data_IF_175886713563
#
_entry.id   IF_175886713563
#
_cell.length_a   1.000
_cell.length_b   1.000
_cell.length_c   1.000
_cell.angle_alpha   90.00
_cell.angle_beta   90.00
_cell.angle_gamma   90.00
#
_symmetry.space_group_name_H-M   'P 1'
#
loop_
_entity.id
_entity.type
_entity.pdbx_description
1 polymer ?
#
# COMPACT_ATOMS: atom_id res chain seq x y z
N UNK A 1 -7.87 -12.61 33.68
CA UNK A 1 -7.59 -11.02 33.53
C UNK A 1 -8.50 -10.50 34.13
N UNK A 2 -7.98 -9.35 35.13
CA UNK A 2 -8.91 -8.85 35.51
C UNK A 2 -9.55 -7.08 34.38
N UNK A 3 -10.27 -6.42 34.30
CA UNK A 3 -10.63 -5.39 33.27
C UNK A 3 -9.66 -4.22 34.02
N UNK A 4 -9.32 -4.43 35.36
CA UNK A 4 -8.55 -2.92 35.65
C UNK A 4 -7.01 -3.21 34.79
N UNK A 5 -6.27 -4.62 34.60
CA UNK A 5 -4.98 -4.45 34.01
C UNK A 5 -5.44 -3.72 32.62
N UNK A 6 -6.43 -4.82 32.08
CA UNK A 6 -6.50 -4.11 30.34
C UNK A 6 -6.92 -2.64 30.35
N UNK A 7 -7.81 -1.88 31.71
CA UNK A 7 -7.44 -0.59 31.39
C UNK A 7 -6.20 0.42 32.33
N UNK A 8 -5.22 -0.25 32.57
CA UNK A 8 -3.95 0.15 33.03
C UNK A 8 -3.26 0.11 31.78
N UNK A 9 -3.34 -1.28 31.29
CA UNK A 9 -2.28 -1.45 29.56
C UNK A 9 -2.76 -0.28 28.21
N UNK A 10 -3.78 0.36 28.67
CA UNK A 10 -4.13 1.35 27.45
C UNK A 10 -3.76 2.88 27.71
N UNK A 11 -3.06 2.85 29.39
CA UNK A 11 -2.95 4.44 29.60
C UNK A 11 -2.09 5.08 29.01
N UNK A 12 -1.59 5.89 28.26
CA UNK A 12 -0.49 6.39 27.67
C UNK A 12 0.59 6.71 28.96
N UNK A 13 1.81 6.21 28.34
CA UNK A 13 3.04 5.78 29.79
C UNK A 13 3.23 7.83 29.53
N UNK A 14 3.18 8.51 29.18
CA UNK A 14 3.89 10.00 28.83
C UNK A 14 2.48 11.02 29.10
N UNK A 15 1.34 10.96 28.90
CA UNK A 15 0.24 12.35 29.07
C UNK A 15 -0.76 11.26 29.98
N UNK A 16 -1.04 10.11 30.50
CA UNK A 16 -1.79 9.66 30.92
C UNK A 16 -3.11 9.10 30.44
N UNK A 17 -3.70 10.12 29.29
CA UNK A 17 -4.32 9.45 28.18
C UNK A 17 -5.23 8.43 28.18
N UNK A 18 -5.97 7.39 28.35
CA UNK A 18 -7.20 6.63 28.39
C UNK A 18 -7.05 6.42 26.83
N UNK A 19 -6.11 4.73 26.22
CA UNK A 19 -6.57 4.94 25.04
C UNK A 19 -7.58 3.57 24.73
N UNK A 20 -7.85 3.40 23.42
CA UNK A 20 -8.78 2.34 23.01
C UNK A 20 -8.87 1.11 22.96
N UNK A 21 -9.97 0.31 23.26
CA UNK A 21 -9.75 -1.14 23.99
C UNK A 21 -8.98 -1.74 22.58
N UNK A 22 -8.61 -1.40 21.46
CA UNK A 22 -8.30 -1.93 20.17
C UNK A 22 -6.48 -2.27 20.68
N UNK A 23 -5.95 -1.51 21.68
CA UNK A 23 -4.76 -1.73 21.80
C UNK A 23 -3.79 -0.50 20.47
N UNK A 24 -4.27 -0.15 20.00
CA UNK A 24 -3.74 0.77 18.86
C UNK A 24 -2.29 1.07 19.35
N UNK A 25 -2.37 1.79 20.32
CA UNK A 25 -1.40 2.74 21.25
C UNK A 25 -0.40 1.99 21.59
N UNK A 26 -0.36 0.28 21.44
CA UNK A 26 0.63 -0.53 22.22
C UNK A 26 1.86 -0.35 21.02
N UNK A 27 2.87 -0.22 21.09
CA UNK A 27 4.22 -0.16 20.39
C UNK A 27 5.06 -1.49 20.97
N UNK A 28 6.18 -2.01 20.26
CA UNK A 28 6.82 -2.81 21.30
C UNK A 28 8.24 -1.91 21.15
N UNK A 29 8.49 -2.38 22.54
CA UNK A 29 10.09 -1.62 23.04
C UNK A 29 10.92 -2.72 23.53
N UNK A 30 12.24 -2.55 23.45
CA UNK A 30 13.07 -3.25 23.94
C UNK A 30 12.98 -4.10 25.41
N UNK A 31 11.93 -3.19 25.96
CA UNK A 31 11.71 -3.96 27.42
C UNK A 31 10.41 -4.61 27.42
N UNK A 32 9.68 -4.49 26.26
CA UNK A 32 8.06 -5.29 26.11
C UNK A 32 7.22 -4.66 25.25
N UNK A 33 6.20 -4.30 26.24
CA UNK A 33 5.06 -3.36 25.62
C UNK A 33 5.48 -1.71 26.00
N UNK A 34 5.11 -0.82 25.29
CA UNK A 34 4.42 0.60 26.13
C UNK A 34 3.08 1.23 24.79
N UNK A 35 2.24 1.86 26.23
CA UNK A 35 1.32 2.43 25.61
C UNK A 35 1.77 3.93 24.96
N UNK A 36 1.30 4.40 23.87
CA UNK A 36 2.14 5.94 23.77
C UNK A 36 0.78 5.91 22.71
N UNK A 37 0.01 7.45 23.05
CA UNK A 37 -1.27 8.31 22.31
C UNK A 37 -0.08 8.77 20.80
N UNK A 38 -0.79 8.78 19.94
CA UNK A 38 -0.37 9.88 18.70
C UNK A 38 -0.20 10.76 19.07
N UNK A 39 -0.03 11.96 19.64
CA UNK A 39 0.87 12.93 19.88
C UNK A 39 2.08 12.93 20.62
N UNK A 40 2.40 12.10 21.82
CA UNK A 40 3.51 11.58 22.07
C UNK A 40 4.59 10.53 21.77
N UNK A 41 3.96 9.68 20.87
CA UNK A 41 4.70 9.12 19.61
C UNK A 41 5.13 10.14 18.72
N UNK A 42 4.21 10.89 18.34
CA UNK A 42 5.00 12.20 17.06
C UNK A 42 5.66 13.15 17.90
N UNK A 43 5.62 13.13 19.07
CA UNK A 43 7.25 14.16 20.02
C UNK A 43 8.22 12.95 19.82
N UNK A 44 8.07 11.88 20.42
CA UNK A 44 9.37 11.13 20.64
C UNK A 44 10.08 10.67 19.34
N UNK A 45 9.64 10.26 18.09
CA UNK A 45 10.06 9.81 17.05
C UNK A 45 9.55 10.47 16.13
N UNK A 46 10.71 10.33 15.23
CA UNK A 46 10.90 11.03 13.93
C UNK A 46 9.96 10.78 12.50
N UNK A 47 9.52 12.07 11.82
CA UNK A 47 9.37 11.75 10.89
C UNK A 47 9.83 11.29 9.82
N UNK A 48 10.14 10.25 8.72
CA UNK A 48 10.82 9.45 7.86
C UNK A 48 10.86 10.69 6.46
N UNK A 49 11.94 11.43 6.27
CA UNK A 49 12.16 12.05 5.14
C UNK A 49 12.39 11.32 4.00
N UNK A 50 12.32 9.96 3.78
CA UNK A 50 12.84 9.48 2.91
C UNK A 50 14.08 8.68 2.20
N UNK A 51 15.29 8.97 2.82
CA UNK A 51 16.90 8.92 2.94
C UNK A 51 17.00 7.60 2.86
N UNK A 52 16.58 6.66 2.35
CA UNK A 52 16.39 5.14 2.09
C UNK A 52 15.66 4.56 0.57
N UNK A 53 14.98 6.23 -0.13
CA UNK A 53 14.87 5.85 -1.57
C UNK A 53 15.34 5.35 -2.21
N UNK A 54 15.26 4.00 -3.36
CA UNK A 54 16.06 3.57 -4.06
C UNK A 54 16.71 2.81 -3.58
N UNK A 55 17.22 2.76 -1.85
CA UNK A 55 17.64 1.92 -1.50
C UNK A 55 17.08 0.09 -1.40
N UNK A 56 17.97 -0.77 -1.78
CA UNK A 56 17.11 -2.22 -1.74
C UNK A 56 16.98 -2.79 -0.03
N UNK A 57 16.03 -2.89 -0.17
CA UNK A 57 15.83 -3.78 1.54
C UNK A 57 17.14 -4.73 2.02
N UNK A 58 17.53 -5.39 1.31
CA UNK A 58 18.51 -6.52 1.77
C UNK A 58 19.72 -5.16 1.81
N UNK A 59 20.05 -4.28 1.45
CA UNK A 59 21.34 -3.94 1.77
C UNK A 59 20.77 -2.70 3.12
N UNK A 60 19.70 -2.10 3.25
CA UNK A 60 19.42 -1.53 4.42
C UNK A 60 18.89 -2.35 5.74
N UNK A 61 19.08 -3.80 5.54
CA UNK A 61 18.93 -4.67 6.39
C UNK A 61 20.52 -4.88 7.27
N UNK A 62 21.83 -4.49 5.93
CA UNK A 62 22.98 -4.90 6.55
C UNK A 62 23.18 -3.64 7.26
N UNK A 63 22.94 -2.39 7.24
CA UNK A 63 23.21 -1.11 7.56
C UNK A 63 22.74 -0.96 9.12
N UNK A 64 21.92 -1.53 9.72
CA UNK A 64 21.88 -1.40 10.68
C UNK A 64 20.76 -0.52 11.12
N UNK A 65 20.51 0.26 10.02
CA UNK A 65 19.06 1.27 10.33
C UNK A 65 17.57 0.76 11.08
N UNK A 66 17.59 1.35 11.69
CA UNK A 66 16.33 0.70 12.82
C UNK A 66 14.94 1.66 12.44
N UNK A 67 13.88 0.61 11.66
CA UNK A 67 12.77 1.94 11.43
C UNK A 67 12.29 2.04 13.20
N UNK A 68 12.19 1.44 14.24
CA UNK A 68 12.12 2.00 15.18
C UNK A 68 12.76 3.73 15.99
N UNK A 69 13.05 4.12 15.31
CA UNK A 69 13.54 5.39 15.37
C UNK A 69 12.15 6.48 14.51
N UNK A 70 11.63 6.31 13.39
CA UNK A 70 10.51 6.85 12.51
C UNK A 70 9.22 6.72 13.47
N UNK A 71 7.87 7.38 13.02
CA UNK A 71 6.59 7.21 12.89
C UNK A 71 6.42 6.62 11.19
N UNK A 72 5.67 5.70 11.94
CA UNK A 72 5.19 5.20 9.93
C UNK A 72 4.88 6.09 9.26
N UNK A 73 5.13 5.83 8.30
CA UNK A 73 4.45 6.91 6.67
C UNK A 73 3.26 6.83 6.25
N UNK A 74 2.44 5.61 6.70
CA UNK A 74 1.08 5.51 6.12
C UNK A 74 0.49 6.41 7.16
N UNK A 75 0.27 6.12 8.41
CA UNK A 75 -0.40 6.73 9.71
C UNK A 75 -0.43 8.12 10.14
N UNK A 76 1.25 8.23 9.83
CA UNK A 76 2.37 9.37 11.19
C UNK A 76 1.95 9.58 12.46
N UNK A 77 1.21 8.85 12.79
CA UNK A 77 0.63 8.19 14.16
C UNK A 77 1.88 7.63 15.25
N UNK A 78 1.86 6.43 14.67
CA UNK A 78 2.75 6.07 15.60
C UNK A 78 3.92 5.38 14.86
N UNK A 79 4.77 4.63 15.81
CA UNK A 79 5.91 4.42 15.87
C UNK A 79 6.00 3.08 14.72
N UNK A 80 7.40 3.54 13.65
CA UNK A 80 7.10 2.03 13.13
C UNK A 80 7.85 1.20 13.71
N UNK A 81 8.10 -0.19 13.20
CA UNK A 81 8.47 -1.59 13.51
C UNK A 81 9.11 -2.29 12.66
N UNK A 82 8.85 -1.91 11.31
CA UNK A 82 9.07 -2.45 10.41
C UNK A 82 9.48 -1.69 9.16
N UNK A 83 10.87 -1.64 8.77
CA UNK A 83 11.25 -1.02 6.95
C UNK A 83 10.26 -2.26 5.96
N UNK A 84 9.27 -1.46 5.22
CA UNK A 84 8.67 -2.05 4.24
C UNK A 84 9.15 -1.99 3.10
N UNK A 85 8.80 -2.47 2.27
CA UNK A 85 9.77 -2.65 0.83
C UNK A 85 8.67 -3.43 -0.27
N UNK A 86 8.81 -3.05 -1.63
CA UNK A 86 8.30 -3.49 -2.78
C UNK A 86 8.77 -4.88 -3.23
N UNK A 87 7.97 -5.69 -3.09
CA UNK A 87 8.04 -7.15 -3.25
C UNK A 87 8.51 -7.80 -4.57
N UNK A 88 8.66 -6.73 -5.77
CA UNK A 88 8.84 -6.94 -6.74
C UNK A 88 9.97 -6.42 -7.44
N UNK A 89 10.76 -5.48 -6.49
CA UNK A 89 11.75 -4.58 -6.97
C UNK A 89 12.67 -4.65 -6.21
N UNK A 90 12.05 -5.10 -4.66
CA UNK A 90 13.36 -5.19 -3.64
C UNK A 90 12.98 -3.82 -2.71
N UNK A 91 13.07 -2.39 -3.48
CA UNK A 91 13.31 -1.23 -2.75
C UNK A 91 12.74 -1.02 -1.48
N UNK A 92 13.29 -0.48 -0.69
CA UNK A 92 12.14 0.12 0.71
C UNK A 92 11.65 1.25 -0.11
N UNK A 93 10.17 1.36 0.39
CA UNK A 93 9.28 2.42 0.27
C UNK A 93 8.75 2.93 1.68
N UNK A 94 9.44 2.25 2.75
CA UNK A 94 9.65 3.61 4.36
C UNK A 94 9.58 2.60 5.35
N UNK A 95 9.13 3.19 6.64
CA UNK A 95 8.74 2.61 8.14
C UNK A 95 8.03 2.21 8.08
N UNK A 96 6.57 1.72 8.74
CA UNK A 96 5.45 1.13 8.93
C UNK A 96 5.38 0.82 10.46
N UNK A 97 4.28 0.64 10.72
CA UNK A 97 4.18 0.25 11.75
C UNK A 97 3.63 -1.15 12.01
N UNK A 98 3.42 -1.84 12.70
CA UNK A 98 3.09 -3.32 12.59
C UNK A 98 1.66 -3.46 12.22
N UNK A 99 0.51 -2.64 12.64
CA UNK A 99 -0.84 -2.65 11.94
C UNK A 99 -0.78 -2.14 10.45
N UNK A 100 -0.06 -1.58 10.08
CA UNK A 100 -0.01 -0.66 9.07
C UNK A 100 0.80 -2.12 7.72
N UNK A 101 1.84 -2.58 8.13
CA UNK A 101 2.38 -3.90 7.54
C UNK A 101 1.78 -4.82 7.28
N UNK A 102 1.06 -5.38 8.39
CA UNK A 102 0.19 -6.73 8.40
C UNK A 102 -0.99 -6.30 7.88
N UNK A 103 -1.90 -5.10 7.54
CA UNK A 103 -3.01 -4.71 6.81
C UNK A 103 -2.57 -4.95 5.31
N UNK A 104 -1.23 -4.40 4.84
CA UNK A 104 -0.62 -4.01 3.63
C UNK A 104 -0.90 -5.61 3.00
N UNK A 105 -0.42 -6.80 3.91
CA UNK A 105 0.23 -8.05 3.34
C UNK A 105 -1.43 -8.31 3.72
N UNK A 106 -1.91 -8.93 4.75
CA UNK A 106 -3.33 -9.50 4.68
C UNK A 106 -4.29 -9.01 4.39
N UNK A 107 -4.86 -7.58 4.13
CA UNK A 107 -6.19 -7.27 3.39
C UNK A 107 -5.94 -7.74 1.90
N UNK A 108 -7.28 -7.80 1.28
CA UNK A 108 -7.09 -7.82 0.03
C UNK A 108 -6.75 -6.47 -0.89
N UNK A 109 -6.11 -6.68 -2.20
CA UNK A 109 -5.45 -5.59 -2.64
C UNK A 109 -6.58 -4.50 -3.12
N UNK A 110 -7.50 -4.75 -2.93
CA UNK A 110 -9.02 -4.03 -3.16
C UNK A 110 -9.11 -3.06 -1.90
N UNK A 111 -9.57 -3.39 -1.05
CA UNK A 111 -9.81 -3.36 -0.01
C UNK A 111 -8.23 -1.82 1.07
N UNK A 112 -7.08 -2.45 0.83
CA UNK A 112 -5.73 -1.62 1.01
C UNK A 112 -6.00 -0.25 -0.17
N UNK A 113 -6.00 -0.08 -0.92
CA UNK A 113 -6.25 0.83 -2.41
C UNK A 113 -7.75 1.49 -1.92
N UNK A 114 -8.60 0.80 -1.25
CA UNK A 114 -9.83 1.65 -1.65
C UNK A 114 -9.85 2.02 -0.07
N UNK A 115 -9.68 1.39 1.16
CA UNK A 115 -9.89 2.37 2.27
C UNK A 115 -8.50 2.70 3.29
N UNK A 116 -7.49 2.85 2.75
CA UNK A 116 -6.11 3.09 2.99
C UNK A 116 -6.00 4.41 2.57
N UNK A 117 -5.84 5.38 3.29
CA UNK A 117 -5.81 6.97 2.44
C UNK A 117 -4.32 6.58 2.14
N UNK A 118 -3.66 7.40 0.88
CA UNK A 118 -2.54 7.51 0.99
C UNK A 118 -1.54 5.57 0.54
N UNK A 119 -2.18 5.08 0.23
CA UNK A 119 -1.41 3.47 0.17
C UNK A 119 -1.06 3.38 -1.38
N UNK A 120 -1.78 3.95 -2.30
CA UNK A 120 -1.05 4.00 -3.53
C UNK A 120 -0.03 4.85 -3.73
N UNK A 121 0.02 6.06 -2.82
CA UNK A 121 1.35 7.03 -2.83
C UNK A 121 2.39 6.56 -2.13
N UNK A 122 2.12 5.31 -1.03
CA UNK A 122 3.15 4.68 -0.67
C UNK A 122 3.42 3.68 -1.02
N UNK A 123 3.01 3.01 -2.40
CA UNK A 123 3.62 2.03 -2.83
C UNK A 123 4.50 2.38 -3.95
N UNK A 124 3.96 3.68 -4.39
CA UNK A 124 4.82 4.80 -5.52
C UNK A 124 6.05 4.65 -4.79
N UNK A 125 6.22 4.56 -3.59
CA UNK A 125 7.68 5.09 -2.87
C UNK A 125 8.75 4.27 -3.40
N UNK A 126 8.32 3.09 -4.37
CA UNK A 126 9.08 2.02 -4.70
C UNK A 126 9.97 3.03 -6.26
N UNK A 127 11.07 2.76 -6.34
CA UNK A 127 11.49 3.89 -7.56
C UNK A 127 11.32 3.33 -8.41
N UNK A 128 11.33 1.61 -8.81
CA UNK A 128 10.98 1.06 -9.64
C UNK A 128 9.57 0.93 -10.34
N UNK A 129 8.59 1.10 -9.18
CA UNK A 129 7.10 1.67 -9.57
C UNK A 129 6.83 2.49 -10.21
N UNK A 130 7.41 3.71 -9.75
CA UNK A 130 7.47 5.09 -9.87
C UNK A 130 8.25 4.84 -11.19
N UNK A 131 9.09 4.86 -11.70
CA UNK A 131 10.13 4.88 -13.15
C UNK A 131 9.00 4.73 -13.91
N UNK A 132 8.35 2.97 -14.19
CA UNK A 132 7.76 2.63 -14.54
C UNK A 132 6.24 2.43 -15.00
N UNK A 133 5.90 3.87 -13.89
CA UNK A 133 4.54 4.38 -13.59
C UNK A 133 3.57 3.47 -13.51
N UNK A 134 3.89 2.31 -12.83
CA UNK A 134 2.86 1.24 -12.37
C UNK A 134 3.12 0.47 -10.67
N UNK A 135 2.13 0.03 -10.37
CA UNK A 135 2.17 -0.29 -9.01
C UNK A 135 2.44 -2.02 -9.55
N UNK A 136 2.72 -2.39 -7.90
CA UNK A 136 3.16 -4.20 -7.94
C UNK A 136 2.42 -4.72 -8.46
N UNK A 137 2.72 -5.37 -8.86
CA UNK A 137 2.17 -6.56 -9.93
C UNK A 137 0.36 -7.10 -8.59
N UNK A 138 0.45 -7.57 -7.49
CA UNK A 138 -0.63 -7.62 -6.75
C UNK A 138 -1.74 -6.60 -6.84
N UNK A 139 -1.27 -5.57 -7.22
CA UNK A 139 -2.50 -4.50 -7.00
C UNK A 139 -3.25 -4.15 -8.66
N UNK A 140 -2.44 -4.79 -9.39
CA UNK A 140 -3.18 -4.55 -10.86
C UNK A 140 -4.43 -4.82 -11.29
N UNK A 141 -4.97 -6.58 -10.95
CA UNK A 141 -6.25 -5.88 -10.77
C UNK A 141 -7.40 -5.01 -9.93
N UNK A 142 -6.82 -5.20 -8.75
CA UNK A 142 -7.41 -4.01 -7.90
C UNK A 142 -7.38 -2.51 -8.63
N UNK A 143 -6.55 -2.45 -9.10
CA UNK A 143 -6.44 -1.01 -9.95
C UNK A 143 -7.52 -0.71 -10.85
N UNK A 144 -7.67 -1.68 -11.67
CA UNK A 144 -8.49 -1.94 -12.81
C UNK A 144 -9.75 -2.04 -12.29
N UNK A 145 -10.09 -3.06 -11.44
CA UNK A 145 -11.07 -3.24 -10.85
C UNK A 145 -12.01 -1.74 -9.97
N UNK A 146 -11.05 -1.03 -8.96
CA UNK A 146 -11.63 0.78 -8.90
C UNK A 146 -12.08 1.55 -10.06
N UNK A 147 -10.58 1.25 -11.18
CA UNK A 147 -11.48 1.90 -12.14
C UNK A 147 -12.56 1.85 -12.92
N UNK A 148 -13.12 0.64 -13.31
CA UNK A 148 -14.05 0.11 -14.23
C UNK A 148 -15.27 0.16 -12.94
N UNK A 149 -15.07 0.29 -11.68
CA UNK A 149 -16.28 0.86 -11.15
C UNK A 149 -16.52 2.08 -11.16
N UNK A 150 -15.66 3.15 -11.46
CA UNK A 150 -14.90 4.21 -11.65
C UNK A 150 -16.20 5.06 -12.84
N UNK A 151 -15.88 4.24 -13.68
CA UNK A 151 -15.79 4.84 -15.23
C UNK A 151 -17.13 3.94 -15.34
N UNK A 152 -17.17 2.97 -15.76
CA UNK A 152 -17.93 1.95 -16.39
C UNK A 152 -19.17 2.60 -15.75
N UNK A 153 -20.05 2.59 -17.00
CA UNK A 153 -21.61 2.44 -16.55
C UNK A 153 -22.22 1.36 -17.69
N UNK A 154 -23.21 0.47 -17.01
CA UNK A 154 -23.87 -0.71 -17.90
C UNK A 154 -25.02 0.34 -18.18
N UNK A 155 -26.06 -0.66 -19.17
CA UNK A 155 -26.93 -0.06 -19.73
C UNK A 155 -28.09 -1.31 -19.50
N UNK A 156 -28.84 -0.62 -19.51
CA UNK A 156 -30.22 -1.60 -19.63
C UNK A 156 -31.29 -1.11 -20.62
N UNK A 157 -31.22 -1.67 -21.84
CA UNK A 157 -32.77 -1.51 -22.68
C UNK A 157 -32.46 -0.57 -23.02
N UNK A 158 -30.99 0.16 -23.59
CA UNK A 158 -30.42 1.12 -23.93
C UNK A 158 -30.74 2.61 -23.25
N UNK A 159 -31.14 2.22 -21.81
CA UNK A 159 -30.40 3.44 -20.64
C UNK A 159 -29.82 3.49 -20.10
N UNK A 160 -29.00 4.29 -19.78
CA UNK A 160 -27.64 4.27 -18.75
C UNK A 160 -28.25 3.42 -17.38
N UNK A 161 -27.66 2.74 -16.76
CA UNK A 161 -27.91 3.05 -15.19
C UNK A 161 -26.99 3.83 -14.34
N UNK A 162 -27.33 4.47 -13.36
CA UNK A 162 -27.22 5.55 -12.39
C UNK A 162 -26.60 4.93 -11.04
N UNK A 163 -26.37 3.23 -11.04
CA UNK A 163 -25.73 3.09 -10.36
C UNK A 163 -24.69 2.52 -10.48
N UNK A 164 -23.36 2.03 -9.65
CA UNK A 164 -22.36 1.67 -9.42
C UNK A 164 -22.46 0.30 -9.83
N UNK A 165 -21.67 -0.23 -10.67
CA UNK A 165 -21.44 -1.74 -11.27
C UNK A 165 -20.75 -2.53 -10.01
N UNK A 166 -20.90 -3.65 -9.69
CA UNK A 166 -20.75 -4.53 -8.59
C UNK A 166 -19.60 -5.34 -10.09
N UNK A 167 -17.83 -5.79 -9.98
CA UNK A 167 -16.82 -5.84 -10.16
C UNK A 167 -16.74 -7.38 -9.58
N UNK A 168 -16.65 -8.20 -9.96
CA UNK A 168 -15.88 -9.39 -10.10
C UNK A 168 -15.02 -9.29 -10.38
N UNK A 169 -13.39 -9.69 -9.91
CA UNK A 169 -12.14 -10.17 -10.82
C UNK A 169 -12.24 -12.22 -10.58
N UNK A 170 -11.89 -12.45 -11.77
CA UNK A 170 -11.20 -13.68 -12.19
C UNK A 170 -9.99 -13.66 -12.42
N UNK A 171 -9.12 -14.56 -11.48
CA UNK A 171 -7.62 -14.22 -12.27
C UNK A 171 -7.62 -16.33 -13.19
N UNK A 172 -7.23 -15.64 -14.18
CA UNK A 172 -7.43 -16.49 -15.50
C UNK A 172 -5.77 -17.09 -15.51
N UNK A 173 -5.11 -17.81 -16.36
CA UNK A 173 -3.40 -18.38 -15.94
C UNK A 173 -2.85 -17.29 -16.19
N UNK A 174 -1.76 -17.16 -15.74
CA UNK A 174 -0.29 -16.30 -15.67
C UNK A 174 -0.74 -15.25 -15.66
N UNK A 175 -1.58 -14.54 -14.55
CA UNK A 175 -2.06 -12.88 -14.26
C UNK A 175 -3.04 -12.19 -15.08
N UNK A 176 -3.38 -13.16 -16.10
CA UNK A 176 -4.52 -12.44 -16.85
C UNK A 176 -6.09 -12.43 -16.12
N UNK A 177 -6.27 -11.57 -16.19
CA UNK A 177 -7.56 -10.89 -15.21
C UNK A 177 -8.79 -10.96 -16.19
N UNK A 178 -9.73 -11.76 -15.72
CA UNK A 178 -11.61 -11.31 -16.47
C UNK A 178 -12.24 -10.66 -16.01
N UNK A 179 -12.53 -9.49 -15.90
CA UNK A 179 -13.92 -8.94 -15.40
C UNK A 179 -15.07 -8.57 -15.45
N UNK A 180 -15.77 -9.32 -14.39
CA UNK A 180 -17.42 -9.36 -14.70
C UNK A 180 -18.17 -8.45 -14.23
N UNK A 181 -19.13 -7.42 -14.82
CA UNK A 181 -19.54 -6.48 -14.17
C UNK A 181 -21.35 -6.91 -13.92
N UNK A 182 -21.67 -6.69 -12.50
CA UNK A 182 -23.13 -7.06 -12.34
C UNK A 182 -23.38 -5.85 -11.84
N UNK A 183 -25.04 -5.91 -11.45
CA UNK A 183 -25.73 -4.94 -10.73
C UNK A 183 -26.83 -5.27 -10.37
N UNK A 184 -26.71 -5.38 -8.81
CA UNK A 184 -27.92 -5.72 -8.20
C UNK A 184 -29.54 -5.74 -8.38
N UNK A 185 -29.84 -4.31 -8.71
CA UNK A 185 -30.97 -3.31 -8.92
C UNK A 185 -31.55 -4.42 -10.60
N UNK A 186 -30.70 -4.81 -11.44
CA UNK A 186 -31.22 -5.68 -12.45
C UNK A 186 -30.90 -7.00 -12.46
N UNK A 187 -31.95 -8.12 -12.28
CA UNK A 187 -31.92 -9.15 -12.53
C UNK A 187 -30.72 -10.08 -13.46
N UNK A 188 -30.49 -8.98 -14.35
CA UNK A 188 -29.73 -9.83 -15.62
C UNK A 188 -28.57 -8.74 -15.49
N UNK A 189 -27.57 -10.05 -15.56
CA UNK A 189 -26.12 -10.01 -16.22
C UNK A 189 -26.04 -8.81 -16.66
N UNK A 190 -25.51 -7.75 -16.48
CA UNK A 190 -25.60 -6.45 -17.30
C UNK A 190 -24.41 -6.62 -18.39
N UNK A 191 -24.92 -6.21 -20.24
CA UNK A 191 -23.65 -6.58 -21.19
C UNK A 191 -22.88 -4.90 -21.07
N UNK A 192 -21.68 -5.16 -20.23
CA UNK A 192 -20.91 -4.22 -20.81
C UNK A 192 -21.39 -3.36 -22.30
N UNK A 193 -21.22 -2.27 -22.11
CA UNK A 193 -21.73 -1.46 -23.61
C UNK A 193 -20.50 -0.72 -24.40
N UNK A 194 -20.07 -1.89 -24.90
CA UNK A 194 -18.42 -1.40 -25.48
C UNK A 194 -18.96 -0.77 -26.65
N UNK A 195 -18.37 0.57 -26.93
CA UNK A 195 -18.49 1.19 -28.18
C UNK A 195 -17.24 0.83 -29.24
N UNK A 196 -17.20 -0.13 -29.50
CA UNK A 196 -16.25 -0.72 -30.40
C UNK A 196 -16.98 -0.07 -31.63
N UNK A 197 -15.79 1.39 -31.98
CA UNK A 197 -16.09 1.59 -32.96
C UNK A 197 -15.11 0.73 -34.26
N UNK A 198 -15.65 -0.57 -34.38
CA UNK A 198 -14.91 -1.92 -35.54
C UNK A 198 -16.24 -1.34 -36.68
N UNK A 199 -15.34 -0.76 -37.84
CA UNK A 199 -15.92 -0.31 -39.17
C UNK A 199 -16.15 -2.17 -39.63
N UNK A 200 -17.64 -2.16 -39.75
CA UNK A 200 -17.79 -3.58 -40.02
C UNK A 200 -17.90 -3.91 -41.04
N UNK A 201 -17.21 -4.67 -41.93
CA UNK A 201 -17.36 -5.00 -43.59
C UNK A 201 -19.39 -5.53 -43.40
N UNK A 202 -19.28 -5.36 -44.47
CA UNK A 202 -20.44 -5.55 -45.05
C UNK A 202 -20.35 -7.28 -45.22
N UNK A 203 -21.23 -8.02 -44.48
CA UNK A 203 -22.34 -9.29 -45.71
C UNK A 203 -22.75 -10.22 -44.64
N UNK A 204 -23.47 -10.72 -44.92
CA UNK A 204 -24.29 -11.86 -45.12
C UNK A 204 -25.78 -12.17 -44.14
N UNK A 205 -26.75 -12.71 -44.87
CA UNK A 205 -28.19 -12.84 -43.90
C UNK A 205 -28.50 -14.23 -43.52
N UNK A 206 -28.41 -14.79 -42.41
CA UNK A 206 -28.39 -16.24 -42.26
C UNK A 206 -28.76 -16.39 -40.87
N UNK A 207 -30.04 -17.00 -40.49
CA UNK A 207 -31.09 -17.55 -39.65
C UNK A 207 -30.49 -17.45 -38.53
N UNK A 208 -31.75 -17.10 -37.18
CA UNK A 208 -31.87 -16.87 -36.15
C UNK A 208 -32.20 -17.85 -35.39
N UNK A 209 -31.10 -18.36 -34.56
CA UNK A 209 -31.27 -19.20 -33.25
C UNK A 209 -31.45 -18.60 -32.29
N UNK A 210 -31.83 -18.72 -30.91
CA UNK A 210 -32.84 -17.78 -29.90
C UNK A 210 -31.14 -17.73 -28.90
N UNK A 211 -30.60 -16.62 -28.46
CA UNK A 211 -29.96 -15.94 -28.08
C UNK A 211 -29.60 -17.00 -26.25
N UNK A 212 -28.78 -17.84 -26.18
CA UNK A 212 -28.34 -18.18 -24.85
C UNK A 212 -27.82 -16.98 -23.93
N UNK A 213 -27.40 -16.70 -22.79
CA UNK A 213 -26.55 -15.72 -22.38
C UNK A 213 -25.31 -15.38 -22.41
N UNK A 214 -25.56 -14.39 -23.61
CA UNK A 214 -24.36 -13.69 -23.99
C UNK A 214 -22.95 -13.35 -23.06
N UNK A 215 -22.48 -13.94 -22.21
CA UNK A 215 -21.44 -13.92 -21.88
C UNK A 215 -20.05 -12.85 -22.42
N UNK A 216 -20.09 -11.72 -22.57
CA UNK A 216 -19.48 -10.77 -23.10
C UNK A 216 -17.70 -11.36 -22.49
N UNK A 217 -17.09 -12.16 -23.24
CA UNK A 217 -16.02 -11.98 -22.61
C UNK A 217 -15.18 -11.52 -23.47
N UNK A 218 -15.18 -9.95 -22.83
CA UNK A 218 -13.54 -9.34 -23.45
C UNK A 218 -12.90 -9.44 -22.53
N UNK A 219 -11.41 -9.97 -23.27
CA UNK A 219 -10.23 -9.47 -22.62
C UNK A 219 -9.60 -8.37 -22.30
N UNK A 220 -10.21 -7.57 -21.29
CA UNK A 220 -9.97 -6.01 -20.76
C UNK A 220 -8.89 -6.05 -20.08
N UNK A 221 -8.26 -7.07 -19.78
CA UNK A 221 -6.87 -7.45 -19.02
C UNK A 221 -5.86 -6.36 -19.17
N UNK A 222 -5.70 -5.72 -20.51
CA UNK A 222 -4.17 -4.70 -20.26
C UNK A 222 -4.42 -3.43 -20.29
N UNK A 223 -5.71 -2.91 -21.28
CA UNK A 223 -6.05 -1.81 -21.69
C UNK A 223 -6.63 -0.74 -20.21
N UNK A 224 -7.57 -1.80 -19.53
CA UNK A 224 -7.96 -0.92 -18.38
C UNK A 224 -7.52 -0.86 -17.91
N UNK A 225 -6.29 -1.39 -17.20
CA UNK A 225 -4.79 -1.37 -16.10
C UNK A 225 -4.38 -0.14 -16.65
N UNK A 226 -3.77 -0.36 -17.84
CA UNK A 226 -2.52 1.20 -18.68
C UNK A 226 -3.91 2.63 -17.98
N UNK A 227 -5.12 2.37 -18.49
CA UNK A 227 -6.50 3.23 -18.46
C UNK A 227 -6.27 3.79 -16.51
N UNK A 228 -6.40 2.45 -15.65
CA UNK A 228 -6.40 3.03 -14.71
C UNK A 228 -5.39 3.36 -13.75
N UNK A 229 -4.20 3.30 -14.42
CA UNK A 229 -2.96 3.41 -14.07
C UNK A 229 -2.45 4.43 -14.81
N UNK A 230 -2.84 5.01 -15.64
CA UNK A 230 -2.78 6.43 -16.16
C UNK A 230 -3.69 7.41 -15.59
N UNK A 231 -4.71 7.24 -14.84
CA UNK A 231 -5.75 7.95 -14.58
C UNK A 231 -5.22 8.12 -12.96
N UNK A 232 -4.76 7.17 -12.11
CA UNK A 232 -4.19 7.25 -11.65
C UNK A 232 -3.02 8.46 -11.34
N UNK A 233 -1.73 8.03 -12.33
CA UNK A 233 -0.89 9.30 -11.80
C UNK A 233 -1.44 10.58 -12.33
N UNK A 234 -2.62 10.67 -13.90
CA UNK A 234 -2.86 12.17 -13.69
C UNK A 234 -3.52 12.47 -12.55
N UNK A 235 -4.50 11.55 -11.59
CA UNK A 235 -5.34 12.37 -10.51
C UNK A 235 -3.97 12.73 -8.91
N UNK A 236 -2.56 11.72 -9.39
CA UNK A 236 -1.78 12.42 -8.76
C UNK A 236 -1.01 13.70 -9.30
N UNK A 237 -0.72 13.63 -10.13
CA UNK A 237 0.03 15.17 -10.75
C UNK A 237 -1.14 16.16 -10.84
N UNK A 238 -2.43 16.24 -10.78
CA UNK A 238 -3.27 17.30 -10.52
C UNK A 238 -3.52 17.50 -9.03
N UNK A 239 -3.40 16.82 -8.23
CA UNK A 239 -3.19 17.24 -6.75
C UNK A 239 -2.28 18.17 -6.49
N UNK A 240 -1.14 18.39 -6.69
CA UNK A 240 0.10 18.83 -7.07
C UNK A 240 1.20 18.08 -5.96
N UNK A 241 0.88 17.10 -5.67
CA UNK A 241 1.15 15.30 -5.27
C UNK A 241 2.01 14.84 -6.02
N UNK A 242 3.31 15.97 -7.14
CA UNK A 242 4.12 15.38 -7.52
C UNK A 242 4.83 14.89 -7.10
N UNK A 243 5.79 13.54 -7.62
CA UNK A 243 6.98 12.71 -7.20
C UNK A 243 8.31 13.81 -7.07
N UNK A 244 7.87 15.11 -6.92
CA UNK A 244 8.94 15.90 -6.25
C UNK A 244 9.51 15.37 -4.89
N UNK A 245 10.48 16.63 -4.21
CA UNK A 245 10.87 16.12 -3.43
C UNK A 245 10.06 16.00 -2.12
N UNK A 246 9.17 15.41 -1.87
CA UNK A 246 8.31 14.78 -0.40
C UNK A 246 7.69 16.40 0.26
N UNK A 247 6.91 17.09 -0.25
CA UNK A 247 5.51 18.08 0.21
C UNK A 247 5.26 16.56 1.59
N UNK A 248 5.02 17.27 2.36
CA UNK A 248 4.46 16.36 4.06
C UNK A 248 3.19 16.45 3.60
N UNK A 249 2.16 15.08 3.61
CA UNK A 249 0.94 14.60 3.72
C UNK A 249 0.81 14.93 4.89
N UNK A 250 0.13 16.36 5.61
CA UNK A 250 -0.88 16.33 6.58
C UNK A 250 -1.95 15.66 6.20
N UNK A 251 -2.04 14.11 6.68
CA UNK A 251 -3.31 13.57 7.09
C UNK A 251 -3.92 14.40 7.59
N UNK A 252 -4.98 14.69 7.14
CA UNK A 252 -6.14 15.31 7.29
C UNK A 252 -7.33 14.62 7.90
N UNK A 253 -7.11 13.18 8.57
CA UNK A 253 -8.11 12.90 9.28
C UNK A 253 -8.70 14.21 10.31
N UNK A 254 -9.96 14.24 9.51
CA UNK A 254 -11.38 14.84 10.34
C UNK A 254 -11.32 14.29 11.66
N UNK A 255 -11.04 14.57 12.66
CA UNK A 255 -11.56 14.60 13.99
C UNK A 255 -12.27 15.08 14.12
N UNK A 256 -13.71 14.43 14.67
CA UNK A 256 -14.72 14.75 15.14
C UNK A 256 -14.53 14.39 16.77
N UNK A 257 -13.56 15.31 17.27
CA UNK A 257 -13.28 15.46 18.04
C UNK A 257 -14.89 16.56 19.02
N UNK A 258 -15.82 16.42 19.67
CA UNK A 258 -16.87 17.13 20.36
C UNK A 258 -15.76 17.73 21.18
N UNK A 259 -15.86 19.22 20.84
CA UNK A 259 -15.78 20.33 22.02
C UNK A 259 -17.00 20.29 23.49
N UNK A 260 -15.64 19.47 24.10
CA UNK A 260 -16.34 19.91 25.86
C UNK A 260 -16.19 21.19 26.28
N UNK A 261 -16.95 22.00 26.04
CA UNK A 261 -16.55 23.49 26.50
C UNK A 261 -15.90 23.56 27.82
N UNK A 262 -15.69 24.59 28.24
CA UNK A 262 -14.23 25.28 28.90
C UNK A 262 -15.15 25.35 30.23
N UNK A 263 -14.29 25.03 31.59
CA UNK A 263 -14.18 25.13 32.82
C UNK A 263 -13.50 26.01 33.06
N UNK A 264 -13.30 27.13 33.33
CA UNK A 264 -12.25 27.65 33.89
C UNK A 264 -12.26 27.56 35.27
N UNK A 265 -10.57 26.93 35.97
CA UNK A 265 -10.41 27.29 37.31
C UNK A 265 -8.71 27.54 37.46
N UNK A 266 -8.53 28.55 38.27
CA UNK A 266 -7.29 29.09 38.55
C UNK A 266 -6.10 28.17 39.79
N UNK A 267 -5.24 27.89 39.46
CA UNK A 267 -4.05 27.99 40.20
C UNK A 267 -4.39 26.75 41.23
N UNK A 268 -2.60 26.82 41.83
CA UNK A 268 -1.52 27.71 42.32
C UNK A 268 -0.14 26.86 41.61
N UNK A 269 0.40 27.83 41.65
CA UNK A 269 2.00 28.34 41.56
C UNK A 269 2.49 27.25 42.41
N UNK A 270 3.67 26.55 41.88
CA UNK A 270 4.47 25.86 42.26
C UNK A 270 5.86 26.15 42.34
N UNK A 271 6.80 26.85 43.26
CA UNK A 271 7.76 27.31 42.74
C UNK A 271 9.55 26.31 43.00
N UNK A 272 10.08 26.63 42.53
CA UNK A 272 11.03 26.00 42.05
C UNK A 272 12.20 24.78 42.79
N UNK A 273 12.47 24.14 42.68
CA UNK A 273 13.79 23.56 43.49
C UNK A 273 14.41 22.20 42.35
N UNK A 274 15.14 22.62 41.78
CA UNK A 274 16.60 21.68 41.61
C UNK A 274 17.21 21.42 42.51
N UNK A 275 17.64 19.82 42.14
CA UNK A 275 18.95 20.19 43.07
C UNK A 275 20.00 18.63 42.18
N UNK A 276 21.18 19.40 42.29
CA UNK A 276 22.30 18.96 42.00
C UNK A 276 22.45 17.34 41.81
N UNK A 277 23.28 17.23 40.38
CA UNK A 277 23.84 16.33 40.06
C UNK A 277 25.11 15.33 41.02
N UNK A 278 25.50 14.24 41.23
CA UNK A 278 26.79 13.81 40.69
C UNK A 278 26.79 12.69 39.58
N UNK A 279 27.96 12.97 39.12
CA UNK A 279 28.86 12.48 38.26
C UNK A 279 29.51 11.00 38.72
N UNK A 280 29.69 9.98 37.85
CA UNK A 280 31.04 8.71 37.22
C UNK A 280 30.11 7.38 37.20
N UNK A 281 31.08 6.98 35.87
CA UNK A 281 32.03 6.63 35.27
C UNK A 281 31.52 4.88 35.79
N UNK A 282 31.19 4.04 34.71
CA UNK A 282 32.43 3.29 34.54
C UNK A 282 31.75 2.06 33.20
N UNK A 283 32.74 2.22 32.71
CA UNK A 283 32.83 1.01 31.34
C UNK A 283 31.78 -0.32 31.38
N UNK A 284 31.24 -0.69 30.87
CA UNK A 284 30.74 -2.24 30.77
C UNK A 284 31.16 -2.73 28.96
N UNK A 285 32.72 -3.25 28.67
CA UNK A 285 32.90 -3.27 27.72
C UNK A 285 32.76 -5.36 27.83
N UNK A 286 31.78 -5.48 26.96
CA UNK A 286 31.43 -6.95 26.80
C UNK A 286 31.52 -7.31 25.53
N UNK A 287 32.50 -7.90 25.64
CA UNK A 287 33.22 -8.65 24.46
C UNK A 287 32.66 -10.16 24.09
N UNK A 288 31.99 -10.52 23.33
CA UNK A 288 30.75 -11.51 23.44
C UNK A 288 31.38 -12.24 22.05
N UNK A 289 32.79 -13.11 22.29
CA UNK A 289 33.18 -13.90 21.99
C UNK A 289 32.19 -15.44 21.32
N UNK A 290 31.44 -15.44 20.29
CA UNK A 290 31.76 -16.78 19.72
C UNK A 290 31.80 -17.41 18.56
N UNK A 291 32.90 -18.52 19.15
CA UNK A 291 33.13 -19.62 19.00
C UNK A 291 32.00 -20.22 17.90
N UNK A 292 31.66 -19.98 16.35
CA UNK A 292 31.07 -21.28 15.80
C UNK A 292 32.27 -22.21 14.81
N UNK A 293 32.38 -23.53 15.55
CA UNK A 293 32.80 -24.43 15.10
C UNK A 293 32.81 -24.58 13.62
N UNK A 294 33.53 -24.54 12.74
CA UNK A 294 33.09 -25.17 11.06
C UNK A 294 33.03 -26.90 11.69
N UNK A 295 31.72 -27.10 10.74
CA UNK A 295 31.95 -28.40 9.86
C UNK A 295 31.72 -28.23 7.92
N UNK A 296 32.81 -28.61 7.74
CA UNK A 296 32.98 -28.83 6.35
C UNK A 296 31.11 -30.29 5.87
N UNK A 297 30.63 -30.40 4.88
CA UNK A 297 30.10 -31.43 4.59
C UNK A 297 30.32 -31.48 3.00
N UNK A 298 30.71 -31.88 2.43
CA UNK A 298 30.99 -32.45 0.77
C UNK A 298 29.78 -33.07 -0.23
N UNK A 299 29.08 -33.08 -1.18
CA UNK A 299 28.46 -33.80 -2.04
C UNK A 299 27.41 -33.88 -2.17
N UNK A 300 26.52 -33.37 -3.42
CA UNK A 300 26.91 -33.80 -4.67
C UNK A 300 26.60 -33.28 -5.91
N UNK A 301 26.88 -32.87 -7.21
CA UNK A 301 25.95 -32.24 -8.15
C UNK A 301 24.79 -32.32 -8.72
N UNK A 302 23.70 -31.43 -9.20
CA UNK A 302 22.73 -31.93 -9.80
C UNK A 302 22.97 -31.83 -11.06
N UNK A 303 22.78 -32.57 -12.22
CA UNK A 303 23.24 -32.58 -13.67
C UNK A 303 22.25 -31.36 -14.48
N UNK A 304 22.86 -30.90 -15.14
CA UNK A 304 22.06 -30.04 -16.47
C UNK A 304 21.30 -31.30 -17.31
N UNK A 305 20.16 -31.00 -17.51
CA UNK A 305 19.76 -31.56 -18.91
C UNK A 305 19.33 -30.50 -19.55
N UNK A 306 20.18 -30.26 -21.05
CA UNK A 306 19.53 -29.66 -21.92
C UNK A 306 18.52 -30.29 -23.21
N UNK A 307 17.09 -29.62 -23.52
CA UNK A 307 16.14 -29.77 -24.41
C UNK A 307 15.81 -29.06 -25.03
N UNK A 308 15.90 -28.66 -26.07
CA UNK A 308 15.89 -27.49 -27.10
C UNK A 308 13.68 -27.77 -27.41
N UNK A 309 13.31 -26.58 -26.84
CA UNK A 309 12.23 -26.28 -27.75
C UNK A 309 11.96 -24.65 -27.93
N UNK A 310 12.31 -23.81 -28.76
CA UNK A 310 11.68 -22.70 -29.31
C UNK A 310 10.85 -22.29 -30.13
N UNK A 311 9.64 -21.43 -29.40
CA UNK A 311 9.08 -20.46 -30.08
C UNK A 311 9.12 -19.50 -30.44
N UNK A 312 9.57 -18.65 -31.58
CA UNK A 312 9.11 -17.52 -32.18
C UNK A 312 8.73 -16.23 -30.93
N UNK A 313 10.29 -15.51 -30.53
CA UNK A 313 10.32 -14.16 -30.20
C UNK A 313 9.89 -13.39 -31.70
N UNK A 314 8.83 -12.26 -31.03
CA UNK A 314 7.58 -11.34 -32.20
C UNK A 314 8.86 -10.48 -31.35
N UNK A 315 9.93 -9.70 -32.63
CA UNK A 315 10.31 -8.84 -31.90
C UNK A 315 9.38 -7.37 -31.93
N UNK A 316 9.33 -6.95 -31.75
CA UNK A 316 8.44 -5.07 -31.55
C UNK A 316 8.95 -4.29 -31.58
N UNK A 317 10.07 -3.73 -32.95
CA UNK A 317 10.66 -2.41 -32.39
C UNK A 317 10.19 -1.40 -31.90
N UNK A 318 10.36 -0.73 -31.15
CA UNK A 318 10.09 0.39 -30.70
C UNK A 318 10.74 1.66 -31.79
N UNK A 319 10.34 2.05 -32.82
CA UNK A 319 10.58 2.99 -33.93
C UNK A 319 10.67 4.45 -33.04
N UNK A 320 11.51 5.40 -32.17
CA UNK A 320 11.44 6.29 -32.35
C UNK A 320 11.45 7.56 -33.64
N UNK A 321 10.47 8.11 -33.51
CA UNK A 321 10.01 9.50 -34.40
C UNK A 321 10.58 10.64 -33.04
N UNK A 322 11.69 10.83 -33.74
CA UNK A 322 12.36 12.13 -33.32
C UNK A 322 11.67 13.32 -34.20
N UNK A 323 11.10 14.08 -33.90
CA UNK A 323 10.81 15.41 -34.46
C UNK A 323 11.45 16.27 -34.75
N UNK A 324 12.01 16.38 -36.20
CA UNK A 324 12.91 17.29 -36.80
C UNK A 324 12.45 18.72 -36.38
N UNK A 325 13.03 19.93 -35.54
CA UNK A 325 13.16 21.25 -36.05
C UNK A 325 13.09 21.66 -37.06
N UNK A 326 13.26 22.61 -38.00
CA UNK A 326 13.57 23.69 -38.79
C UNK A 326 13.35 24.71 -38.14
#
# INVERSE_FOLDING_TARGET
>A
MTEELVGRARICSHCRAQGPRSGAWRTPSPLGYVTLCPPCSGATFQQYTGHLHGVLYASARTRSTRADGYLCRMCAETRASVWDHCHDHGYVRGPLCASGNTYEGKSSAHSFLRDQEGSALHLLQCRGCLERRTLPARYHAALARMHLEATERHSIRSRRCRREPYVEDVELDRGAYRFELSCWWHDARCRPRVRHRTRRPLHDRGKRSEPGPTVVTEHFSWRAEQSAVRALFQQLEATGIGPGPLGLIASRRKKGWALAEEGSNEGPEWADAEPDRPGRSSAFDVQSRLHVKGRAGHGAPWHQKSGVSVPSVFQCSVAALLPVTT
#
